data_IF_841911569555
#
_entry.id   IF_841911569555
#
_cell.length_a   1.000
_cell.length_b   1.000
_cell.length_c   1.000
_cell.angle_alpha   90.00
_cell.angle_beta   90.00
_cell.angle_gamma   90.00
#
_symmetry.space_group_name_H-M   'P 1'
#
loop_
_entity.id
_entity.type
_entity.pdbx_description
1 polymer ?
#
# COMPACT_ATOMS: atom_id res chain seq x y z
N UNK A 1 4.66 4.40 -19.40
CA UNK A 1 3.43 4.83 -18.51
C UNK A 1 3.43 3.83 -16.93
N UNK A 2 3.85 4.84 -16.30
CA UNK A 2 3.94 3.98 -14.52
C UNK A 2 2.62 3.12 -14.48
N UNK A 3 2.77 1.99 -13.68
CA UNK A 3 1.75 0.87 -13.54
C UNK A 3 1.39 0.18 -12.17
N UNK A 4 0.61 0.63 -10.82
CA UNK A 4 0.39 0.37 -9.58
C UNK A 4 -0.44 -0.91 -9.41
N UNK A 5 0.27 -1.74 -8.72
CA UNK A 5 -0.89 -2.96 -8.20
C UNK A 5 -1.35 -2.30 -6.69
N UNK A 6 -2.67 -2.29 -6.35
CA UNK A 6 -2.94 -2.27 -5.21
C UNK A 6 -3.59 -3.87 -4.65
N UNK A 7 -3.26 -4.70 -4.08
CA UNK A 7 -3.63 -6.05 -3.53
C UNK A 7 -4.47 -5.79 -2.02
N UNK A 8 -5.70 -6.34 -2.24
CA UNK A 8 -7.20 -6.57 -1.23
C UNK A 8 -7.25 -8.11 -0.80
N UNK A 9 -8.04 -7.87 0.11
CA UNK A 9 -8.69 -9.19 0.54
C UNK A 9 -10.15 -8.98 1.23
N UNK A 10 -10.62 -9.59 1.54
CA UNK A 10 -12.45 -9.27 2.38
C UNK A 10 -11.61 -8.80 3.76
N UNK A 11 -12.37 -7.49 4.07
CA UNK A 11 -12.03 -6.70 5.05
C UNK A 11 -10.79 -5.82 4.94
N UNK A 12 -10.79 -5.29 3.69
CA UNK A 12 -9.85 -4.16 3.29
C UNK A 12 -9.98 -2.85 4.21
N UNK A 13 -9.13 -1.66 4.28
CA UNK A 13 -9.99 -0.77 5.06
C UNK A 13 -9.90 0.17 3.55
N UNK A 14 -10.99 0.51 3.50
CA UNK A 14 -11.86 1.20 2.53
C UNK A 14 -10.77 2.43 2.06
N UNK A 15 -10.68 3.34 3.04
CA UNK A 15 -10.07 4.70 2.52
C UNK A 15 -8.41 4.53 2.51
N UNK A 16 -7.73 3.52 3.05
CA UNK A 16 -6.40 3.04 2.55
C UNK A 16 -6.21 2.12 1.44
N UNK A 17 -7.10 2.58 0.65
CA UNK A 17 -7.20 1.54 -0.69
C UNK A 17 -7.67 2.63 -1.82
N UNK A 18 -8.95 3.25 -1.50
CA UNK A 18 -9.67 4.29 -2.53
C UNK A 18 -8.94 5.76 -2.61
N UNK A 19 -8.25 5.95 -1.51
CA UNK A 19 -7.01 7.53 -1.54
C UNK A 19 -6.02 7.36 -2.42
N UNK A 20 -5.28 6.29 -2.50
CA UNK A 20 -4.47 6.06 -3.03
C UNK A 20 -4.81 5.53 -4.47
N UNK A 21 -5.88 4.79 -4.78
CA UNK A 21 -6.05 4.39 -6.16
C UNK A 21 -6.73 5.88 -7.12
N UNK A 22 -7.48 6.50 -6.15
CA UNK A 22 -8.21 7.90 -6.40
C UNK A 22 -7.23 9.24 -7.22
N UNK A 23 -6.26 9.33 -6.36
CA UNK A 23 -5.02 9.92 -6.66
C UNK A 23 -4.58 9.71 -7.12
N UNK A 24 -3.69 8.55 -7.79
CA UNK A 24 -2.98 8.15 -8.79
C UNK A 24 -3.81 7.72 -9.91
N UNK A 25 -5.03 7.76 -9.73
CA UNK A 25 -5.78 7.78 -11.25
C UNK A 25 -5.90 9.05 -12.07
N UNK A 26 -6.00 10.77 -11.17
CA UNK A 26 -6.06 11.53 -11.24
C UNK A 26 -4.74 12.20 -11.93
N UNK A 27 -3.40 11.37 -11.76
CA UNK A 27 -2.32 11.88 -11.98
C UNK A 27 -1.71 11.15 -13.21
N UNK A 28 -3.06 10.02 -13.65
CA UNK A 28 -2.49 9.69 -15.09
C UNK A 28 -1.77 8.50 -15.31
N UNK A 29 -1.68 7.72 -13.75
CA UNK A 29 -1.25 6.29 -13.53
C UNK A 29 -2.02 5.31 -13.51
N UNK A 30 -1.64 4.20 -14.27
CA UNK A 30 -2.57 3.19 -14.75
C UNK A 30 -2.84 2.32 -12.79
N UNK A 31 -3.32 1.58 -12.72
CA UNK A 31 -3.99 1.19 -11.73
C UNK A 31 -4.90 -0.16 -11.83
N UNK A 32 -4.42 -1.40 -11.30
CA UNK A 32 -5.16 -2.23 -11.19
C UNK A 32 -5.20 -2.74 -9.39
N UNK A 33 -6.53 -3.21 -9.30
CA UNK A 33 -6.56 -3.94 -7.98
C UNK A 33 -6.78 -5.52 -8.63
N UNK A 34 -6.27 -5.85 -7.52
CA UNK A 34 -6.43 -7.59 -7.22
C UNK A 34 -6.87 -7.93 -6.14
N UNK A 35 -7.41 -9.07 -6.24
CA UNK A 35 -7.84 -9.69 -4.58
C UNK A 35 -7.51 -11.76 -5.28
N UNK A 36 -7.67 -12.62 -4.02
CA UNK A 36 -7.70 -13.45 -4.34
C UNK A 36 -9.47 -14.18 -4.64
N UNK A 37 -10.54 -13.11 -4.93
CA UNK A 37 -11.58 -13.51 -5.55
C UNK A 37 -11.71 -12.42 -6.48
N UNK A 38 -13.03 -12.62 -7.03
CA UNK A 38 -13.35 -11.13 -8.32
C UNK A 38 -14.30 -10.31 -7.60
N UNK A 39 -14.56 -10.75 -6.54
CA UNK A 39 -15.31 -9.53 -5.50
C UNK A 39 -15.14 -9.46 -4.08
N UNK A 40 -14.70 -8.87 -3.66
CA UNK A 40 -14.11 -8.36 -2.12
C UNK A 40 -15.54 -7.64 -1.23
N UNK A 41 -15.08 -7.24 0.27
CA UNK A 41 -16.71 -6.72 1.01
C UNK A 41 -14.87 -6.37 2.10
N UNK A 42 -15.21 -4.55 1.97
CA UNK A 42 -13.94 -3.60 2.73
C UNK A 42 -14.55 -4.44 4.27
N UNK A 43 -13.65 -3.70 5.23
CA UNK A 43 -14.20 -3.78 6.90
C UNK A 43 -15.54 -2.52 7.12
N UNK A 44 -16.00 -1.76 6.77
CA UNK A 44 -17.08 -0.80 6.77
C UNK A 44 -18.26 -1.51 5.75
N UNK A 45 -18.32 -2.37 4.59
CA UNK A 45 -18.79 -2.98 4.44
C UNK A 45 -18.89 -2.30 2.42
N UNK A 46 -18.32 -1.57 2.27
CA UNK A 46 -18.13 -1.46 0.88
C UNK A 46 -17.43 -2.70 0.10
N UNK A 47 -18.53 -2.95 -1.14
CA UNK A 47 -17.97 -4.03 -2.06
C UNK A 47 -17.19 -3.22 -3.37
N UNK A 48 -15.94 -4.65 -3.58
CA UNK A 48 -15.48 -3.66 -4.72
C UNK A 48 -15.37 -5.24 -5.52
N UNK A 49 -16.00 -4.80 -6.98
CA UNK A 49 -15.87 -6.07 -8.21
C UNK A 49 -14.96 -5.90 -9.36
N UNK A 50 -14.85 -7.06 -9.94
CA UNK A 50 -14.19 -6.89 -11.38
C UNK A 50 -12.92 -6.98 -10.99
N UNK A 51 -12.32 -7.74 -9.90
CA UNK A 51 -10.88 -7.81 -9.86
C UNK A 51 -10.46 -9.04 -9.96
N UNK A 52 -8.99 -8.35 -10.32
CA UNK A 52 -7.96 -9.49 -10.64
C UNK A 52 -7.61 -10.24 -10.30
N UNK A 53 -7.22 -11.62 -10.18
CA UNK A 53 -6.69 -12.53 -9.44
C UNK A 53 -5.42 -12.66 -9.51
N UNK A 54 -4.78 -12.05 -8.51
CA UNK A 54 -2.97 -11.71 -8.31
C UNK A 54 -2.50 -12.83 -8.04
N UNK A 55 -2.82 -13.79 -8.41
CA UNK A 55 -2.16 -15.18 -8.20
C UNK A 55 -1.51 -15.51 -9.85
N UNK A 56 -2.17 -15.26 -10.80
CA UNK A 56 -2.14 -14.92 -12.13
C UNK A 56 -1.36 -14.07 -12.58
N UNK A 57 -1.18 -12.62 -11.93
CA UNK A 57 -0.41 -11.44 -12.56
C UNK A 57 0.90 -12.23 -13.11
N UNK A 58 1.59 -10.99 -13.69
CA UNK A 58 2.67 -11.07 -14.46
C UNK A 58 3.27 -9.72 -13.13
N UNK A 59 4.01 -9.86 -12.51
CA UNK A 59 4.40 -8.34 -11.36
C UNK A 59 5.33 -8.03 -11.99
N UNK A 60 6.21 -8.20 -13.39
CA UNK A 60 7.08 -7.68 -13.55
C UNK A 60 6.52 -6.23 -14.44
N UNK A 61 5.37 -5.92 -15.09
CA UNK A 61 4.41 -5.13 -15.27
C UNK A 61 4.39 -4.28 -14.50
N UNK A 62 4.28 -4.13 -13.29
CA UNK A 62 4.06 -3.02 -12.27
C UNK A 62 5.37 -2.61 -12.07
N UNK A 63 4.83 -1.33 -11.44
CA UNK A 63 6.08 -0.26 -11.02
C UNK A 63 6.20 -0.38 -9.63
N UNK A 64 5.14 -0.63 -8.45
CA UNK A 64 4.95 -0.71 -7.55
C UNK A 64 3.44 -1.10 -7.13
N UNK A 65 4.02 -2.38 -5.67
CA UNK A 65 2.47 -2.44 -4.99
C UNK A 65 1.99 -1.61 -4.35
N UNK A 66 0.70 -1.61 -3.56
CA UNK A 66 -0.04 -0.75 -2.74
C UNK A 66 -0.26 -2.05 -2.00
N UNK A 67 -0.23 -1.85 -0.38
CA UNK A 67 -0.70 -2.84 0.29
C UNK A 67 -1.56 -2.54 1.61
N UNK A 68 -2.98 -2.03 1.32
CA UNK A 68 -3.80 -1.81 2.25
C UNK A 68 -3.14 -2.70 3.79
N UNK A 69 -3.86 -1.77 4.39
CA UNK A 69 -4.40 -2.76 6.01
C UNK A 69 -5.91 -3.27 6.17
N UNK A 70 -6.24 -3.22 7.27
CA UNK A 70 -7.47 -3.38 7.72
C UNK A 70 -6.99 -4.81 8.45
N UNK A 71 -8.24 -5.65 8.99
CA UNK A 71 -8.51 -6.64 9.62
C UNK A 71 -8.25 -8.02 8.69
N UNK A 72 -7.65 -7.44 7.20
CA UNK A 72 -7.56 -8.64 6.28
C UNK A 72 -6.40 -9.12 6.63
N UNK A 73 -5.11 -8.00 7.36
CA UNK A 73 -3.55 -8.31 7.50
C UNK A 73 -3.57 -9.76 8.24
N UNK A 74 -4.72 -10.03 9.20
CA UNK A 74 -4.92 -11.60 9.36
C UNK A 74 -4.67 -12.75 9.07
N UNK A 75 -5.42 -12.27 7.75
CA UNK A 75 -5.34 -13.68 6.78
C UNK A 75 -4.27 -13.50 5.65
N UNK A 76 -3.61 -12.27 5.11
CA UNK A 76 -2.93 -12.26 4.32
C UNK A 76 -1.22 -12.58 5.18
N UNK A 77 -1.10 -12.69 6.07
CA UNK A 77 -0.09 -13.35 6.98
C UNK A 77 0.40 -14.60 6.58
N UNK A 78 -0.78 -14.89 6.04
CA UNK A 78 -1.03 -16.61 6.84
C UNK A 78 -0.57 -17.05 4.36
N UNK A 79 -1.17 -16.36 4.06
CA UNK A 79 -1.31 -16.34 2.71
C UNK A 79 0.45 -16.14 2.10
N UNK A 80 1.11 -17.89 1.23
CA UNK A 80 2.37 -17.28 1.02
C UNK A 80 2.07 -16.53 -0.60
N UNK A 81 1.16 -16.65 -1.72
CA UNK A 81 1.48 -15.58 -2.55
C UNK A 81 1.58 -14.50 -2.08
N UNK A 82 0.76 -13.52 -1.21
CA UNK A 82 0.78 -12.31 -0.58
C UNK A 82 2.30 -12.39 -0.24
N UNK A 83 2.44 -12.84 0.21
CA UNK A 83 4.21 -12.71 1.32
C UNK A 83 5.06 -13.04 0.23
N UNK A 84 4.98 -13.83 -0.83
CA UNK A 84 6.07 -13.57 -2.39
C UNK A 84 6.08 -12.42 -3.28
N UNK A 85 4.53 -11.68 -3.53
CA UNK A 85 4.56 -10.71 -3.49
C UNK A 85 5.27 -9.01 -2.70
N UNK A 86 4.92 -8.97 -1.62
CA UNK A 86 5.81 -8.35 -0.51
C UNK A 86 7.21 -8.51 -1.10
N UNK A 87 7.66 -9.57 -1.23
CA UNK A 87 9.25 -10.05 -1.20
C UNK A 87 9.75 -9.60 -2.54
N UNK A 88 8.57 -9.81 -3.67
CA UNK A 88 9.45 -9.47 -5.21
C UNK A 88 9.85 -8.40 -4.92
N UNK A 89 8.35 -7.27 -4.60
CA UNK A 89 9.03 -5.59 -4.58
C UNK A 89 9.36 -5.11 -4.28
N UNK A 90 9.85 -5.97 -2.34
CA UNK A 90 10.63 -4.84 -1.74
C UNK A 90 12.23 -5.36 -2.49
N UNK A 91 12.41 -6.23 -3.11
CA UNK A 91 13.89 -6.50 -3.56
C UNK A 91 13.95 -5.89 -5.03
N UNK A 92 12.91 -5.95 -5.82
CA UNK A 92 12.95 -5.62 -7.22
C UNK A 92 12.32 -4.80 -8.14
N UNK A 93 11.59 -3.67 -6.98
CA UNK A 93 10.50 -2.59 -7.28
C UNK A 93 10.68 -1.74 -6.10
N UNK A 94 9.26 -1.15 -6.19
CA UNK A 94 8.63 -0.48 -4.82
C UNK A 94 7.29 -1.35 -4.22
N UNK A 95 7.71 -0.92 -2.73
CA UNK A 95 6.35 -1.37 -2.21
C UNK A 95 5.93 -0.23 -1.10
N UNK A 96 4.72 0.14 -1.47
CA UNK A 96 4.01 1.05 -0.38
C UNK A 96 2.89 -0.03 0.66
N UNK A 97 3.13 0.04 1.93
CA UNK A 97 1.97 -0.38 2.97
C UNK A 97 1.62 0.48 4.00
N UNK A 98 0.56 0.74 4.41
CA UNK A 98 -0.20 1.09 5.54
C UNK A 98 -0.81 0.71 6.58
N UNK A 99 -0.88 1.23 7.77
CA UNK A 99 -1.44 0.59 8.79
C UNK A 99 -1.31 -0.49 9.43
N UNK A 100 -1.97 -1.72 9.52
CA UNK A 100 -1.47 -2.88 9.94
C UNK A 100 -0.41 -3.83 9.27
N UNK A 101 -0.23 -3.31 8.00
CA UNK A 101 -0.02 -4.08 6.98
C UNK A 101 1.87 -3.66 7.20
N UNK A 102 2.50 -3.16 7.57
CA UNK A 102 3.60 -2.51 7.59
C UNK A 102 4.37 -3.46 8.97
N UNK A 103 3.05 -4.20 10.24
CA UNK A 103 3.77 -4.86 11.29
C UNK A 103 4.18 -6.50 9.99
N UNK A 104 3.13 -6.77 9.08
CA UNK A 104 3.85 -8.00 8.71
C UNK A 104 5.32 -8.32 8.14
N UNK A 105 5.40 -6.79 7.55
CA UNK A 105 6.73 -6.38 6.71
C UNK A 105 7.79 -6.95 8.25
N UNK A 106 7.29 -6.14 9.42
CA UNK A 106 8.41 -6.22 10.48
C UNK A 106 8.60 -8.07 10.74
N UNK A 107 7.38 -8.63 10.36
CA UNK A 107 7.68 -9.95 10.95
C UNK A 107 8.60 -10.99 10.26
N UNK A 108 8.53 -10.20 8.97
CA UNK A 108 9.16 -10.82 8.04
C UNK A 108 10.47 -10.39 8.12
N UNK A 109 11.27 -9.46 9.09
CA UNK A 109 12.57 -9.26 9.20
C UNK A 109 12.70 -8.34 7.95
N UNK A 110 11.65 -7.70 7.29
CA UNK A 110 11.89 -6.64 6.35
C UNK A 110 12.03 -5.13 6.59
N UNK A 111 11.60 -4.96 8.00
CA UNK A 111 11.93 -3.33 8.92
C UNK A 111 13.29 -3.26 9.19
N UNK A 112 14.26 -4.50 9.48
CA UNK A 112 15.48 -4.12 9.88
C UNK A 112 16.48 -3.24 9.18
N UNK A 113 16.95 -2.36 10.12
CA UNK A 113 17.42 -1.01 9.46
C UNK A 113 16.91 -0.38 8.86
N UNK A 114 15.94 0.39 8.57
CA UNK A 114 14.69 1.15 8.20
C UNK A 114 13.93 1.56 9.06
N UNK A 115 13.79 3.17 8.29
CA UNK A 115 13.33 4.34 9.03
C UNK A 115 11.88 3.85 8.85
N UNK A 116 10.76 3.61 9.63
CA UNK A 116 9.85 3.65 8.70
C UNK A 116 8.04 3.79 10.12
N UNK A 117 6.88 3.87 9.65
CA UNK A 117 5.74 4.26 10.64
C UNK A 117 4.48 2.83 9.90
N UNK A 118 3.83 2.70 11.04
CA UNK A 118 2.62 1.73 11.07
C UNK A 118 1.87 2.14 12.21
N UNK A 119 0.69 1.47 12.29
CA UNK A 119 -0.29 1.44 13.35
C UNK A 119 0.14 1.08 14.68
N UNK A 120 0.34 2.60 15.71
CA UNK A 120 0.90 2.65 16.36
C UNK A 120 0.33 1.40 17.48
N UNK A 121 -0.18 1.09 18.17
CA UNK A 121 -0.82 -0.04 18.63
C UNK A 121 -0.28 -1.27 18.77
N UNK A 122 0.28 -1.82 17.19
CA UNK A 122 0.70 -2.75 16.72
C UNK A 122 2.06 -2.58 16.71
N UNK A 123 2.75 -1.25 16.89
CA UNK A 123 4.41 -1.55 16.79
C UNK A 123 5.03 -2.20 17.95
N UNK A 124 5.74 -2.94 17.93
CA UNK A 124 6.28 -4.10 18.39
C UNK A 124 8.31 -3.67 17.91
N UNK A 125 9.73 -4.32 18.68
CA UNK A 125 10.99 -4.46 18.24
C UNK A 125 11.19 -5.48 17.11
N UNK A 126 11.48 -4.33 16.13
CA UNK A 126 11.23 -4.21 14.68
C UNK A 126 12.75 -4.52 13.96
N UNK A 127 13.48 -4.37 14.73
CA UNK A 127 14.96 -3.82 14.61
C UNK A 127 15.50 -2.63 13.77
N UNK A 128 14.67 -1.82 13.55
CA UNK A 128 14.56 -0.51 12.61
C UNK A 128 13.87 0.76 13.31
N UNK A 129 13.81 2.09 13.09
CA UNK A 129 13.48 2.90 13.71
C UNK A 129 12.20 3.43 13.33
N UNK A 130 11.25 3.09 14.62
CA UNK A 130 9.58 3.54 14.14
C UNK A 130 9.50 5.09 14.62
N UNK A 131 8.80 5.78 13.69
CA UNK A 131 8.32 7.43 13.81
C UNK A 131 7.00 7.26 14.30
N UNK A 132 6.19 8.58 14.19
CA UNK A 132 4.72 8.48 14.65
C UNK A 132 4.40 9.84 13.18
N UNK A 133 5.31 9.72 12.40
CA UNK A 133 4.74 10.07 10.95
C UNK A 133 3.53 9.65 10.51
N UNK A 134 2.79 10.57 9.52
CA UNK A 134 1.60 10.44 9.13
C UNK A 134 2.31 8.98 7.68
N UNK A 135 3.58 9.22 7.16
CA UNK A 135 4.10 8.70 6.32
C UNK A 135 6.04 8.53 6.46
N UNK A 136 6.45 7.39 5.90
CA UNK A 136 7.92 7.17 5.66
C UNK A 136 8.32 7.08 4.16
N UNK A 137 9.22 7.51 3.65
CA UNK A 137 9.97 6.66 2.66
C UNK A 137 11.65 6.28 3.37
N UNK A 138 11.81 4.94 2.80
CA UNK A 138 13.10 4.72 3.10
C UNK A 138 13.29 3.73 1.32
N UNK A 139 14.42 4.15 0.85
CA UNK A 139 14.57 3.59 -0.41
C UNK A 139 13.43 3.19 -1.14
N UNK A 140 13.01 2.18 -1.43
CA UNK A 140 11.56 1.58 -2.43
C UNK A 140 10.78 1.24 -1.32
N UNK A 141 10.71 1.50 -0.29
CA UNK A 141 9.94 1.15 1.05
C UNK A 141 9.49 2.43 1.25
N UNK A 142 7.77 2.63 1.29
CA UNK A 142 6.69 3.47 1.74
C UNK A 142 6.00 3.10 2.60
N UNK A 143 5.56 3.83 3.72
CA UNK A 143 4.87 2.93 4.80
C UNK A 143 4.21 4.51 5.17
N UNK A 144 2.58 3.66 5.74
CA UNK A 144 1.52 4.74 5.96
C UNK A 144 1.62 4.23 7.35
N UNK A 145 0.82 5.49 8.35
CA UNK A 145 0.53 5.49 10.15
C UNK A 145 -0.72 4.39 9.95
N UNK A 146 -1.88 4.97 9.36
CA UNK A 146 -3.39 4.56 9.40
C UNK A 146 -4.10 5.67 8.30
N UNK A 147 -5.36 4.75 8.19
CA UNK A 147 -6.82 5.09 7.50
C UNK A 147 -6.62 6.68 7.52
N UNK A 148 -6.21 7.88 8.78
CA UNK A 148 -6.42 9.01 8.71
C UNK A 148 -5.14 9.51 8.29
N UNK A 149 -3.53 8.49 8.01
CA UNK A 149 -2.96 9.06 6.77
C UNK A 149 -2.98 9.01 5.46
N UNK A 150 -3.88 8.43 5.23
CA UNK A 150 -4.66 7.68 3.67
C UNK A 150 -4.14 9.00 2.40
N UNK A 151 -4.26 9.71 2.57
CA UNK A 151 -4.41 11.30 1.95
C UNK A 151 -2.87 11.24 1.84
N UNK A 152 -1.96 11.83 2.68
CA UNK A 152 -0.75 11.89 2.54
C UNK A 152 0.22 10.63 2.28
N UNK A 153 -0.47 9.25 2.77
CA UNK A 153 0.43 8.56 2.11
C UNK A 153 0.12 8.28 0.63
N UNK A 154 -0.74 8.63 0.47
CA UNK A 154 -1.28 8.75 -1.36
C UNK A 154 -0.30 9.75 -2.18
N UNK A 155 -0.43 10.63 -1.50
CA UNK A 155 0.66 11.88 -2.16
C UNK A 155 2.38 11.83 -2.06
N UNK A 156 2.60 10.58 -0.75
CA UNK A 156 3.91 10.42 -1.03
C UNK A 156 4.57 9.40 -1.79
N UNK A 157 3.48 8.29 -2.29
CA UNK A 157 3.36 7.22 -3.27
C UNK A 157 3.62 8.50 -4.63
N UNK A 158 2.71 9.17 -4.83
CA UNK A 158 2.45 9.84 -6.02
C UNK A 158 4.02 10.89 -6.12
N UNK A 159 4.65 11.24 -4.96
CA UNK A 159 6.10 11.84 -4.98
C UNK A 159 7.05 11.22 -5.62
N UNK A 160 7.23 9.68 -4.96
CA UNK A 160 7.90 8.86 -5.17
C UNK A 160 7.93 8.63 -6.83
N UNK A 161 6.64 8.64 -7.35
CA UNK A 161 6.44 7.64 -8.54
C UNK A 161 6.82 9.04 -9.82
N UNK A 162 6.43 10.03 -9.36
CA UNK A 162 6.29 11.21 -10.37
C UNK A 162 6.78 12.72 -10.28
N UNK A 163 7.19 12.21 -8.63
CA UNK A 163 7.88 13.92 -8.29
C UNK A 163 6.68 14.71 -7.62
N UNK A 164 7.37 15.87 -6.79
CA UNK A 164 6.36 17.16 -6.17
C UNK A 164 5.32 17.76 -7.20
N UNK A 165 6.05 18.37 -8.53
CA UNK A 165 5.16 19.06 -8.96
C UNK A 165 3.84 18.49 -9.32
N UNK A 166 4.09 16.95 -9.99
CA UNK A 166 2.57 16.18 -9.98
C UNK A 166 1.61 16.41 -8.60
N UNK A 167 2.67 16.00 -7.53
CA UNK A 167 1.68 16.26 -6.05
C UNK A 167 0.99 17.56 -6.18
N UNK A 168 1.84 18.55 -6.35
CA UNK A 168 1.22 20.46 -6.29
C UNK A 168 0.00 19.83 -7.17
N UNK A 169 0.29 20.02 -8.64
CA UNK A 169 -1.24 19.89 -9.63
C UNK A 169 -2.05 18.96 -9.13
N UNK A 170 -2.07 17.85 -8.88
CA UNK A 170 -3.12 16.67 -8.14
C UNK A 170 -4.18 17.54 -6.93
N UNK A 171 -3.17 17.92 -5.94
CA UNK A 171 -3.43 18.48 -4.84
C UNK A 171 -4.42 20.08 -4.94
N UNK A 172 -3.94 20.78 -6.09
CA UNK A 172 -4.04 22.09 -6.41
C UNK A 172 -6.18 21.91 -6.76
N UNK A 173 -5.73 20.16 -8.08
CA UNK A 173 -7.33 19.82 -8.44
C UNK A 173 -7.98 19.10 -7.76
N UNK A 174 -7.57 18.95 -6.09
CA UNK A 174 -8.64 18.83 -5.05
C UNK A 174 -8.99 19.24 -4.37
N UNK A 175 -8.42 20.60 -4.57
CA UNK A 175 -9.12 21.81 -3.56
C UNK A 175 -8.54 21.53 -2.26
N UNK A 176 -6.80 20.77 -1.81
CA UNK A 176 -6.37 20.19 -1.02
C UNK A 176 -5.33 21.48 -0.07
#
# INVERSE_FOLDING_TARGET
MKKVLIVINDLFEEMETLAPFDVLKRAGINVDIAAKKECVVGAHGITLSNLKDYKTLNLEEYNMVILPGGPQYKENQKDSTYINIIKYFIENKALACICATPTLLGDLGLLKNKTYTLFPPMNREFNGTFTSSPCEIYGNLITGRSAGSSLEFSYKILEYLLGNEKVNEIKASMYY
#
